data_IF_478396850842
#
_entry.id   IF_478396850842
#
_cell.length_a   1.000
_cell.length_b   1.000
_cell.length_c   1.000
_cell.angle_alpha   90.00
_cell.angle_beta   90.00
_cell.angle_gamma   90.00
#
_symmetry.space_group_name_H-M   'P 1'
#
loop_
_entity.id
_entity.type
_entity.pdbx_description
1 polymer ?
#
# COMPACT_ATOMS: atom_id res chain seq x y z
N UNK A 1 4.43 28.17 -20.48
CA UNK A 1 4.67 27.27 -19.05
C UNK A 1 2.93 26.98 -19.36
N UNK A 2 3.40 25.39 -19.89
CA UNK A 2 1.55 24.55 -19.33
C UNK A 2 1.00 24.61 -18.65
N UNK A 3 -0.48 24.82 -18.50
CA UNK A 3 -0.99 24.98 -17.49
C UNK A 3 -1.22 23.71 -17.01
N UNK A 4 -0.82 23.51 -15.67
CA UNK A 4 -1.10 22.06 -15.06
C UNK A 4 -2.45 21.94 -14.99
N UNK A 5 -3.19 21.08 -15.85
CA UNK A 5 -4.73 21.09 -15.25
C UNK A 5 -4.58 20.83 -13.67
N UNK A 6 -5.41 21.25 -13.42
CA UNK A 6 -6.39 21.20 -11.78
C UNK A 6 -6.79 19.52 -11.47
N UNK A 7 -5.75 19.56 -9.92
CA UNK A 7 -6.42 17.98 -9.83
C UNK A 7 -7.91 17.88 -9.42
N UNK A 8 -8.40 16.86 -10.06
CA UNK A 8 -9.65 16.86 -10.16
C UNK A 8 -10.25 15.90 -8.63
N UNK A 9 -11.53 15.58 -8.45
CA UNK A 9 -11.88 15.53 -7.24
C UNK A 9 -11.34 13.95 -6.61
N UNK A 10 -11.30 13.00 -7.71
CA UNK A 10 -10.59 11.86 -7.84
C UNK A 10 -9.80 11.59 -7.34
N UNK A 11 -8.52 12.81 -7.77
CA UNK A 11 -7.12 12.38 -7.37
C UNK A 11 -7.46 12.44 -5.66
N UNK A 12 -7.49 13.52 -5.26
CA UNK A 12 -7.88 13.62 -3.76
C UNK A 12 -8.36 12.37 -2.87
N UNK A 13 -9.46 11.89 -3.46
CA UNK A 13 -10.18 10.63 -2.93
C UNK A 13 -8.83 9.56 -3.06
N UNK A 14 -8.90 9.63 -4.17
CA UNK A 14 -7.38 8.47 -5.20
C UNK A 14 -6.03 8.32 -3.60
N UNK A 15 -5.94 9.80 -3.72
CA UNK A 15 -4.63 10.20 -2.24
C UNK A 15 -4.82 9.67 -1.11
N UNK A 16 -6.56 10.13 -0.52
CA UNK A 16 -7.03 9.65 0.86
C UNK A 16 -6.75 8.31 0.96
N UNK A 17 -7.39 7.45 -0.28
CA UNK A 17 -7.22 5.97 -0.76
C UNK A 17 -6.31 5.23 0.15
N UNK A 18 -5.00 5.53 -1.00
CA UNK A 18 -3.75 5.30 -0.72
C UNK A 18 -3.19 5.58 0.34
N UNK A 19 -3.20 6.53 0.76
CA UNK A 19 -2.51 7.11 2.28
C UNK A 19 -2.78 6.16 3.17
N UNK A 20 -4.59 5.64 3.58
CA UNK A 20 -5.20 5.43 4.69
C UNK A 20 -4.81 3.76 4.71
N UNK A 21 -4.60 3.23 3.17
CA UNK A 21 -4.03 1.82 2.89
C UNK A 21 -2.81 1.73 3.41
N UNK A 22 -1.85 2.27 3.21
CA UNK A 22 -0.50 2.68 3.58
C UNK A 22 -0.02 2.69 4.64
N UNK A 23 -1.23 3.18 5.70
CA UNK A 23 -1.02 3.39 6.91
C UNK A 23 -1.15 2.40 7.75
N UNK A 24 -2.77 1.72 7.17
CA UNK A 24 -3.92 0.65 8.19
C UNK A 24 -2.19 -0.93 7.60
N UNK A 25 -1.68 -0.39 6.54
CA UNK A 25 -0.43 -1.77 6.31
C UNK A 25 0.44 -1.77 7.36
N UNK A 26 1.15 -0.94 7.51
CA UNK A 26 2.52 -0.05 8.38
C UNK A 26 1.74 -0.95 9.61
N UNK A 27 0.72 0.08 10.27
CA UNK A 27 0.21 -0.83 11.70
C UNK A 27 -0.03 -2.25 11.78
N UNK A 28 -0.55 -2.85 10.89
CA UNK A 28 -0.85 -4.11 10.36
C UNK A 28 -0.02 -4.79 10.77
N UNK A 29 1.03 -4.80 10.10
CA UNK A 29 2.74 -5.65 10.55
C UNK A 29 3.18 -5.48 11.02
N UNK A 30 3.16 -4.22 12.29
CA UNK A 30 3.52 -4.07 13.37
C UNK A 30 3.07 -5.14 14.42
N UNK A 31 1.55 -5.60 14.21
CA UNK A 31 0.49 -6.64 14.89
C UNK A 31 1.09 -8.08 14.16
N UNK A 32 1.34 -8.14 13.21
CA UNK A 32 1.99 -9.62 12.78
C UNK A 32 2.99 -10.02 13.18
N UNK A 33 3.85 -8.96 12.93
CA UNK A 33 4.94 -9.30 13.25
C UNK A 33 5.57 -9.44 14.92
N UNK A 34 4.47 -8.58 15.70
CA UNK A 34 4.81 -9.23 17.12
C UNK A 34 4.38 -10.47 17.29
N UNK A 35 3.42 -11.16 17.16
CA UNK A 35 3.31 -12.52 17.08
C UNK A 35 4.25 -13.37 15.95
N UNK A 36 4.93 -13.26 15.27
CA UNK A 36 5.52 -14.04 14.11
C UNK A 36 7.40 -14.08 14.11
N UNK A 37 7.93 -13.17 14.76
CA UNK A 37 8.66 -12.60 14.82
C UNK A 37 9.36 -11.70 16.68
N UNK A 38 8.85 -11.89 17.27
CA UNK A 38 8.88 -11.19 18.65
C UNK A 38 8.74 -9.78 18.46
N UNK A 39 8.22 -9.04 19.25
CA UNK A 39 8.14 -7.44 19.34
C UNK A 39 9.04 -6.65 19.21
N UNK A 40 9.91 -7.00 19.57
CA UNK A 40 11.09 -6.24 19.31
C UNK A 40 11.26 -5.96 17.90
N UNK A 41 11.30 -7.00 16.75
CA UNK A 41 11.47 -6.44 15.26
C UNK A 41 10.04 -5.84 15.03
N UNK A 42 8.94 -6.15 15.27
CA UNK A 42 7.76 -5.35 15.24
C UNK A 42 7.84 -3.88 14.63
N UNK A 43 8.74 -3.44 15.33
CA UNK A 43 8.67 -2.05 15.33
C UNK A 43 9.70 -1.37 13.97
N UNK A 44 10.52 -2.87 13.98
CA UNK A 44 11.63 -2.07 12.84
C UNK A 44 10.63 -2.32 11.18
N UNK A 45 9.22 -2.47 11.23
CA UNK A 45 8.30 -2.48 10.31
C UNK A 45 7.61 -0.78 9.92
N UNK A 46 8.10 -0.22 10.79
CA UNK A 46 7.81 1.63 10.55
C UNK A 46 8.91 2.16 9.92
N UNK A 47 10.35 1.96 10.37
CA UNK A 47 11.41 1.92 10.13
C UNK A 47 11.55 1.59 8.43
N UNK A 48 11.11 0.56 8.24
CA UNK A 48 10.97 -0.26 6.74
C UNK A 48 9.89 0.53 6.19
N UNK A 49 8.97 0.96 6.89
CA UNK A 49 7.99 1.60 6.19
C UNK A 49 8.39 2.89 5.38
N UNK A 50 8.96 3.61 6.58
CA UNK A 50 9.75 5.26 5.83
C UNK A 50 10.96 4.55 4.93
N UNK A 51 11.63 3.86 5.07
CA UNK A 51 12.44 2.99 4.15
C UNK A 51 12.25 3.38 2.65
N UNK A 52 10.86 2.53 3.10
CA UNK A 52 10.77 2.01 1.36
C UNK A 52 9.63 3.23 1.04
N UNK A 53 9.29 3.86 1.14
CA UNK A 53 8.04 5.45 1.08
C UNK A 53 9.62 6.34 0.56
N UNK A 54 10.67 6.67 1.08
CA UNK A 54 11.60 7.20 0.57
C UNK A 54 12.34 7.36 -0.52
N UNK A 55 12.59 5.39 -0.54
CA UNK A 55 12.99 5.04 -1.58
C UNK A 55 12.49 5.00 -2.90
N UNK A 56 11.09 5.12 -3.05
CA UNK A 56 9.96 5.30 -3.64
C UNK A 56 10.10 6.83 -3.85
N UNK A 57 10.14 7.81 -3.03
CA UNK A 57 10.11 9.29 -3.50
C UNK A 57 11.34 9.51 -3.90
N UNK A 58 12.96 9.08 -3.72
CA UNK A 58 14.20 9.14 -3.93
C UNK A 58 13.85 8.79 -5.73
N UNK A 59 13.80 7.34 -6.51
CA UNK A 59 13.14 6.83 -7.25
C UNK A 59 12.35 7.86 -8.34
N UNK A 60 11.45 9.10 -8.04
CA UNK A 60 10.66 10.06 -8.71
C UNK A 60 11.97 11.49 -8.51
N UNK A 61 12.58 11.33 -7.75
CA UNK A 61 13.57 12.47 -7.43
C UNK A 61 14.56 12.35 -8.71
N UNK A 62 15.39 11.17 -8.97
CA UNK A 62 16.51 10.72 -9.83
C UNK A 62 15.71 10.40 -10.93
N UNK A 63 14.60 9.90 -11.74
CA UNK A 63 14.13 9.42 -12.51
C UNK A 63 13.27 10.40 -13.46
N UNK A 64 13.29 11.49 -13.39
CA UNK A 64 12.25 12.76 -13.63
C UNK A 64 11.71 13.02 -15.27
N UNK A 65 12.54 12.01 -15.89
CA UNK A 65 12.13 11.84 -17.85
C UNK A 65 11.05 10.78 -17.39
N UNK A 66 11.00 10.03 -16.29
CA UNK A 66 10.36 8.46 -16.60
C UNK A 66 8.93 9.26 -16.23
N UNK A 67 9.02 10.11 -14.69
CA UNK A 67 8.25 10.83 -14.41
C UNK A 67 7.24 12.34 -14.57
N UNK A 68 7.09 12.09 -15.94
CA UNK A 68 6.81 13.68 -16.50
C UNK A 68 5.13 14.21 -16.29
N UNK A 69 4.90 15.04 -15.49
CA UNK A 69 3.69 15.85 -15.35
C UNK A 69 2.35 15.15 -15.93
N UNK A 70 2.57 15.53 -17.45
CA UNK A 70 1.39 14.70 -18.42
C UNK A 70 1.22 13.49 -17.95
N UNK A 71 2.03 12.54 -17.52
CA UNK A 71 1.17 10.90 -17.01
C UNK A 71 1.23 10.76 -15.69
N UNK A 72 0.89 11.73 -15.06
CA UNK A 72 1.04 12.00 -13.33
C UNK A 72 -0.24 10.64 -13.43
N UNK A 73 -1.54 11.77 -13.71
CA UNK A 73 -2.79 10.36 -13.12
C UNK A 73 -2.58 9.22 -13.91
N UNK A 74 -2.10 9.06 -14.28
CA UNK A 74 -1.65 7.58 -14.84
C UNK A 74 -0.26 6.90 -13.75
N UNK A 75 0.73 7.32 -13.94
CA UNK A 75 1.49 6.69 -12.51
C UNK A 75 0.74 6.84 -11.40
N UNK A 76 0.22 7.36 -11.26
CA UNK A 76 -1.01 7.40 -9.74
C UNK A 76 -1.45 6.35 -9.75
N UNK A 77 -2.50 6.69 -10.66
CA UNK A 77 -3.45 4.72 -10.22
C UNK A 77 -2.41 3.92 -10.75
N UNK A 78 -1.30 3.76 -11.88
CA UNK A 78 -0.30 2.66 -11.52
C UNK A 78 0.20 2.12 -10.46
N UNK A 79 1.01 3.30 -9.60
CA UNK A 79 1.31 2.90 -8.97
C UNK A 79 0.66 2.52 -6.94
N UNK A 80 -0.74 2.82 -7.03
CA UNK A 80 -1.52 2.53 -5.97
C UNK A 80 -2.34 0.99 -6.42
N UNK A 81 -2.07 0.51 -7.88
CA UNK A 81 -2.35 -0.89 -8.16
C UNK A 81 -1.25 -1.58 -8.27
N UNK A 82 -0.02 -1.42 -7.89
CA UNK A 82 1.19 -1.81 -7.75
C UNK A 82 1.22 -2.05 -6.12
N UNK A 83 1.09 -1.40 -5.68
CA UNK A 83 0.88 -1.14 -4.03
C UNK A 83 0.45 -1.73 -3.92
N UNK A 84 -1.45 -2.05 -4.26
CA UNK A 84 -2.16 -2.87 -3.78
C UNK A 84 -1.54 -4.32 -4.02
N UNK A 85 -0.96 -4.79 -5.46
CA UNK A 85 -0.80 -6.20 -5.55
C UNK A 85 0.48 -6.62 -4.64
N UNK A 86 1.76 -5.67 -4.70
CA UNK A 86 2.83 -5.72 -4.14
C UNK A 86 2.58 -6.41 -2.56
N UNK A 87 1.43 -5.33 -1.57
CA UNK A 87 1.27 -5.64 -0.41
C UNK A 87 0.01 -7.21 -0.06
N UNK A 88 -0.22 -7.54 -0.96
CA UNK A 88 -0.79 -9.41 -0.78
C UNK A 88 0.74 -10.01 -1.06
N UNK A 89 1.40 -9.81 -1.91
CA UNK A 89 2.61 -10.58 -2.38
C UNK A 89 3.65 -10.58 -1.60
N UNK A 90 3.85 -9.36 -1.12
CA UNK A 90 4.83 -9.57 0.13
C UNK A 90 4.73 -10.43 1.12
N UNK A 91 3.12 -9.93 1.45
CA UNK A 91 2.71 -10.89 2.90
C UNK A 91 2.50 -12.31 2.86
N UNK A 92 2.19 -12.74 1.31
CA UNK A 92 2.40 -13.87 1.13
C UNK A 92 3.33 -14.55 1.08
N UNK A 93 4.67 -14.24 0.52
CA UNK A 93 6.03 -14.12 0.45
C UNK A 93 6.39 -14.42 2.06
N UNK A 94 5.87 -13.44 3.12
CA UNK A 94 6.05 -13.45 4.48
C UNK A 94 6.06 -14.84 5.14
N UNK A 95 4.72 -15.40 5.28
CA UNK A 95 3.94 -16.49 5.49
C UNK A 95 5.44 -17.61 5.63
N UNK A 96 5.47 -17.61 4.13
CA UNK A 96 6.40 -19.00 3.65
C UNK A 96 7.50 -18.76 4.08
N UNK A 97 7.97 -17.63 4.45
CA UNK A 97 9.07 -17.68 4.46
C UNK A 97 9.62 -17.95 6.57
N UNK A 98 10.22 -19.44 6.63
CA UNK A 98 10.73 -19.91 7.91
C UNK A 98 11.37 -18.80 8.66
N UNK A 99 11.10 -18.47 9.38
CA UNK A 99 11.95 -17.47 10.54
C UNK A 99 12.75 -18.39 11.51
N UNK A 100 13.98 -18.19 11.69
CA UNK A 100 15.23 -18.90 12.62
C UNK A 100 15.82 -18.05 13.44
N UNK A 101 15.21 -18.50 14.77
CA UNK A 101 15.50 -17.45 16.12
C UNK A 101 17.19 -17.64 16.05
N UNK A 102 17.76 -18.27 15.57
CA UNK A 102 19.36 -18.69 15.92
C UNK A 102 20.02 -17.60 15.16
N UNK A 103 20.87 -16.46 15.84
CA UNK A 103 22.05 -16.31 15.45
C UNK A 103 22.77 -16.75 14.16
N UNK A 104 22.44 -17.22 13.69
CA UNK A 104 23.04 -17.83 12.45
C UNK A 104 22.80 -17.61 11.17
N UNK A 105 23.77 -17.36 10.39
CA UNK A 105 23.67 -16.99 9.03
C UNK A 105 22.24 -16.86 7.79
N UNK A 106 21.56 -17.84 8.26
CA UNK A 106 20.92 -18.15 8.01
C UNK A 106 19.45 -17.58 8.39
N UNK A 107 19.64 -17.75 10.04
CA UNK A 107 18.46 -16.23 10.71
C UNK A 107 18.57 -14.98 10.15
N UNK A 108 19.98 -14.24 9.69
CA UNK A 108 20.11 -12.62 9.56
C UNK A 108 19.45 -12.38 8.07
N UNK A 109 19.61 -13.57 7.27
CA UNK A 109 19.46 -13.48 5.97
C UNK A 109 18.10 -13.77 5.93
N UNK A 110 17.15 -14.57 6.56
CA UNK A 110 15.85 -14.23 6.41
C UNK A 110 15.09 -13.52 7.19
N UNK A 111 15.71 -12.41 8.14
CA UNK A 111 15.02 -11.18 8.59
C UNK A 111 14.94 -10.20 7.42
N UNK A 112 16.41 -10.04 6.54
CA UNK A 112 17.20 -9.28 5.95
C UNK A 112 16.17 -9.06 4.25
N UNK A 113 15.99 -10.29 4.17
CA UNK A 113 14.76 -10.90 2.82
C UNK A 113 13.19 -10.54 3.23
N UNK A 114 12.55 -10.83 4.45
CA UNK A 114 11.45 -10.54 5.29
C UNK A 114 11.57 -9.14 5.27
N UNK A 115 12.16 -8.17 5.50
CA UNK A 115 12.13 -6.49 4.93
C UNK A 115 12.18 -6.08 3.71
N UNK A 116 13.49 -6.75 2.94
CA UNK A 116 13.23 -6.18 1.67
C UNK A 116 12.13 -6.47 0.57
N UNK A 117 11.26 -7.78 1.42
CA UNK A 117 10.00 -7.83 0.81
C UNK A 117 8.84 -7.03 1.38
N UNK A 118 8.80 -6.98 2.63
CA UNK A 118 7.94 -5.95 3.03
C UNK A 118 8.02 -4.18 2.48
N UNK A 119 9.44 -4.02 1.92
CA UNK A 119 9.96 -2.67 2.28
C UNK A 119 9.19 -2.41 0.80
N UNK A 120 8.87 -3.41 -0.68
CA UNK A 120 8.42 -3.17 -1.49
C UNK A 120 7.05 -2.19 -2.18
N UNK A 121 6.29 -2.64 -1.13
CA UNK A 121 4.81 -2.03 -1.69
C UNK A 121 5.05 -0.71 -1.14
N UNK A 122 5.66 -0.33 0.50
CA UNK A 122 5.80 1.07 0.74
C UNK A 122 6.58 1.69 -0.68
N UNK A 123 7.66 1.64 -1.20
CA UNK A 123 8.18 1.92 -2.75
C UNK A 123 7.36 2.53 -2.91
N UNK A 124 6.18 1.48 -3.79
CA UNK A 124 4.71 2.22 -4.74
C UNK A 124 4.20 3.30 -4.04
N UNK A 125 3.68 3.24 -2.71
CA UNK A 125 2.90 4.33 -1.93
C UNK A 125 3.47 5.58 -1.85
N UNK A 126 5.21 5.41 -1.43
CA UNK A 126 5.92 6.39 -1.51
C UNK A 126 6.37 6.80 -3.17
N UNK A 127 6.16 6.42 -4.23
CA UNK A 127 6.41 6.89 -5.51
C UNK A 127 4.75 7.53 -5.63
N UNK A 128 4.21 7.14 -5.44
CA UNK A 128 2.51 7.86 -5.58
C UNK A 128 2.03 9.03 -4.82
N UNK A 129 2.52 8.52 -3.18
CA UNK A 129 2.20 10.20 -2.50
C UNK A 129 3.31 10.96 -3.09
N UNK A 130 4.46 11.07 -3.73
CA UNK A 130 5.51 12.14 -3.76
C UNK A 130 5.27 12.43 -5.34
N UNK A 131 4.73 11.97 -6.38
CA UNK A 131 3.93 12.11 -7.78
C UNK A 131 3.13 13.04 -7.32
N UNK A 132 1.86 12.83 -6.10
CA UNK A 132 0.67 13.89 -6.05
C UNK A 132 1.24 15.44 -5.28
N UNK A 133 1.98 14.99 -4.41
CA UNK A 133 3.00 16.28 -3.74
C UNK A 133 3.40 16.89 -4.67
N UNK A 134 4.50 16.72 -5.69
CA UNK A 134 5.31 17.15 -6.30
C UNK A 134 4.82 17.69 -7.68
N UNK A 135 3.75 17.28 -8.35
CA UNK A 135 3.76 17.56 -9.40
C UNK A 135 2.04 18.47 -9.51
N UNK A 136 1.64 18.66 -8.63
CA UNK A 136 0.60 20.01 -8.62
C UNK A 136 0.90 20.95 -7.81
N UNK A 137 1.94 21.92 -7.86
CA UNK A 137 2.76 22.46 -7.04
C UNK A 137 1.68 23.39 -6.35
N UNK A 138 0.48 24.05 -6.70
CA UNK A 138 -0.57 25.18 -6.45
C UNK A 138 -1.79 24.36 -5.52
N UNK A 139 -1.58 23.26 -5.31
CA UNK A 139 -2.42 22.40 -4.49
C UNK A 139 -1.84 21.96 -3.45
N UNK A 140 -0.93 22.03 -3.43
CA UNK A 140 -0.48 20.99 -2.24
C UNK A 140 -0.67 21.05 -0.69
N UNK A 141 -1.37 21.86 -0.28
CA UNK A 141 -1.65 22.06 0.84
C UNK A 141 -2.99 20.89 1.24
N UNK A 142 -4.15 21.26 0.06
CA UNK A 142 -4.96 20.37 0.31
C UNK A 142 -4.64 18.93 -0.33
N UNK A 143 -3.74 18.71 -0.79
CA UNK A 143 -3.42 17.31 -0.87
C UNK A 143 -2.98 16.58 0.21
N UNK A 144 -1.97 17.13 0.79
CA UNK A 144 -1.34 17.13 1.89
C UNK A 144 -2.44 16.76 3.43
N UNK A 145 -3.43 17.88 3.53
CA UNK A 145 -4.52 17.36 4.27
C UNK A 145 -5.30 16.31 3.73
N UNK A 146 -5.66 15.56 2.72
CA UNK A 146 -6.37 14.91 2.24
C UNK A 146 -5.07 12.97 2.67
N UNK A 147 -3.82 13.80 2.50
CA UNK A 147 -3.12 12.25 2.81
C UNK A 147 -2.84 12.32 4.36
N UNK A 148 -3.10 13.70 5.07
CA UNK A 148 -2.97 13.38 6.56
C UNK A 148 -4.39 12.79 6.98
N UNK A 149 -5.21 13.02 6.53
CA UNK A 149 -6.92 12.63 6.40
C UNK A 149 -6.96 11.05 6.63
N UNK A 150 -6.30 10.41 5.22
CA UNK A 150 -6.37 9.83 4.89
C UNK A 150 -5.60 8.26 6.08
N UNK A 151 -4.17 8.96 6.42
CA UNK A 151 -3.30 8.44 7.33
C UNK A 151 -4.16 8.07 8.86
N UNK A 152 -4.92 9.47 9.26
CA UNK A 152 -5.45 9.03 10.20
C UNK A 152 -6.61 8.31 10.56
N UNK A 153 -7.42 8.13 8.98
CA UNK A 153 -9.07 7.65 9.14
C UNK A 153 -8.34 5.82 8.84
N UNK A 154 -7.13 5.65 8.23
CA UNK A 154 -6.51 4.30 8.36
C UNK A 154 -6.33 3.77 9.86
N UNK A 155 -5.42 4.57 10.50
CA UNK A 155 -5.19 4.54 11.60
C UNK A 155 -6.93 3.79 12.94
N UNK A 156 -7.84 4.68 12.59
CA UNK A 156 -8.94 4.05 13.44
C UNK A 156 -9.47 3.07 12.72
N UNK A 157 -9.52 3.03 11.39
CA UNK A 157 -10.23 1.64 10.33
C UNK A 157 -9.93 0.46 10.56
N UNK A 158 -8.07 0.03 10.71
CA UNK A 158 -7.61 -0.23 11.25
C UNK A 158 -7.97 -1.01 12.60
N UNK A 159 -8.30 -0.51 13.15
CA UNK A 159 -9.08 -1.04 15.01
C UNK A 159 -10.13 -1.92 15.02
N UNK A 160 -10.99 -1.46 14.06
CA UNK A 160 -12.48 -1.71 13.57
C UNK A 160 -12.30 -3.32 12.78
N UNK A 161 -11.56 -3.11 12.11
CA UNK A 161 -10.79 -3.52 10.89
C UNK A 161 -10.29 -5.38 11.43
N UNK A 162 -9.02 -5.21 12.65
CA UNK A 162 -8.64 -6.09 13.11
C UNK A 162 -10.01 -6.80 14.61
N UNK A 163 -10.78 -5.93 14.43
CA UNK A 163 -11.86 -6.32 15.51
C UNK A 163 -12.96 -7.40 14.97
N UNK A 164 -13.41 -7.35 13.51
CA UNK A 164 -14.21 -8.03 12.95
C UNK A 164 -13.57 -9.03 11.90
N UNK A 165 -12.09 -9.00 11.70
CA UNK A 165 -11.35 -10.06 10.63
C UNK A 165 -9.91 -10.28 11.59
N UNK A 166 -9.51 -11.32 10.94
CA UNK A 166 -7.97 -11.98 10.95
C UNK A 166 -7.34 -11.33 10.56
N UNK A 167 -5.99 -11.07 11.00
CA UNK A 167 -4.44 -10.70 9.98
C UNK A 167 -4.07 -10.88 8.50
N UNK A 168 -4.29 -12.14 7.99
CA UNK A 168 -4.54 -12.47 6.68
C UNK A 168 -5.74 -11.43 5.84
N UNK A 169 -6.55 -11.56 6.01
CA UNK A 169 -7.78 -10.74 5.95
C UNK A 169 -8.02 -9.06 6.29
N UNK A 170 -7.03 -9.02 6.74
CA UNK A 170 -7.15 -7.41 7.12
C UNK A 170 -6.15 -6.94 5.96
N UNK A 171 -5.35 -7.55 5.60
CA UNK A 171 -3.96 -7.48 4.06
C UNK A 171 -4.91 -7.09 3.21
N UNK A 172 -5.93 -8.33 3.02
CA UNK A 172 -7.17 -7.97 1.67
C UNK A 172 -7.79 -6.88 1.56
N UNK A 173 -8.14 -6.47 2.86
CA UNK A 173 -8.79 -5.45 2.65
C UNK A 173 -8.50 -3.79 2.61
N UNK A 174 -6.95 -4.07 2.89
CA UNK A 174 -5.94 -2.52 2.42
C UNK A 174 -5.37 -2.88 1.49
N UNK A 175 -5.20 -4.13 0.33
CA UNK A 175 -4.95 -4.03 -0.66
C UNK A 175 -6.74 -3.74 -1.60
N UNK A 176 -7.69 -4.05 -1.03
CA UNK A 176 -9.05 -3.55 -1.89
C UNK A 176 -8.52 -1.64 -1.55
N UNK A 177 -8.56 -1.20 -0.53
CA UNK A 177 -8.34 0.51 -0.44
C UNK A 177 -7.42 0.56 -1.81
N UNK A 178 -6.55 0.12 -1.26
CA UNK A 178 -5.49 0.52 -2.59
C UNK A 178 -5.93 0.78 -3.82
N UNK A 179 -6.60 -0.23 -4.13
CA UNK A 179 -7.21 -0.49 -5.70
C UNK A 179 -7.96 0.30 -6.03
N UNK A 180 -8.76 0.41 -4.76
CA UNK A 180 -9.97 1.63 -5.12
C UNK A 180 -9.25 2.88 -5.46
N UNK A 181 -8.30 3.61 -4.95
CA UNK A 181 -7.68 4.35 -4.83
C UNK A 181 -6.95 4.47 -6.33
N UNK A 182 -6.68 3.21 -7.14
CA UNK A 182 -6.05 2.85 -8.60
C UNK A 182 -7.31 3.54 -9.10
N UNK A 183 -8.40 2.78 -9.14
CA UNK A 183 -9.80 3.02 -9.68
C UNK A 183 -9.80 4.58 -10.18
N UNK A 184 -9.93 5.43 -9.13
CA UNK A 184 -10.24 7.23 -8.76
C UNK A 184 -9.49 7.83 -9.82
N UNK A 185 -8.24 7.11 -9.66
CA UNK A 185 -6.95 8.22 -10.25
C UNK A 185 -6.84 7.54 -11.59
N UNK A 186 -7.69 6.71 -11.96
CA UNK A 186 -7.97 6.59 -13.50
C UNK A 186 -9.07 6.98 -14.01
N UNK A 187 -9.66 7.53 -13.52
CA UNK A 187 -11.52 7.96 -13.56
C UNK A 187 -11.16 9.30 -14.54
N UNK A 188 -9.75 10.12 -13.82
CA UNK A 188 -9.27 11.24 -13.88
C UNK A 188 -8.63 11.03 -15.46
N UNK A 189 -7.72 10.08 -16.11
CA UNK A 189 -6.78 9.86 -17.24
C UNK A 189 -7.75 9.03 -18.47
N UNK A 190 -9.05 8.71 -18.08
CA UNK A 190 -9.41 8.00 -19.12
C UNK A 190 -8.97 6.51 -19.44
N UNK A 191 -7.81 6.38 -18.70
CA UNK A 191 -6.93 5.20 -19.21
C UNK A 191 -7.85 3.44 -18.87
N UNK A 192 -9.01 3.28 -20.17
CA UNK A 192 -9.20 1.83 -19.61
C UNK A 192 -8.88 0.65 -19.30
N UNK A 193 -7.79 0.65 -19.58
CA UNK A 193 -6.98 -0.88 -19.19
C UNK A 193 -6.90 -0.58 -17.70
N UNK A 194 -5.77 0.08 -17.04
CA UNK A 194 -5.52 0.57 -15.59
C UNK A 194 -6.87 -0.24 -14.82
N UNK A 195 -7.58 0.84 -15.48
CA UNK A 195 -9.28 0.70 -14.48
C UNK A 195 -9.45 -0.67 -14.64
N UNK A 196 -9.67 -1.42 -15.90
CA UNK A 196 -10.20 -2.45 -16.01
C UNK A 196 -9.27 -3.77 -15.04
N UNK A 197 -8.23 -3.39 -15.01
CA UNK A 197 -7.30 -4.24 -13.94
C UNK A 197 -7.83 -4.15 -12.49
N UNK A 198 -7.85 -2.99 -12.41
CA UNK A 198 -7.82 -2.55 -10.88
C UNK A 198 -9.64 -3.19 -10.37
N UNK A 199 -10.31 -3.14 -11.43
CA UNK A 199 -11.68 -3.96 -11.36
C UNK A 199 -11.45 -5.08 -11.25
N UNK A 200 -11.05 -5.81 -12.19
CA UNK A 200 -10.88 -7.45 -11.54
C UNK A 200 -10.08 -7.20 -11.06
N UNK A 201 -9.25 -6.98 -10.48
CA UNK A 201 -8.30 -7.24 -9.09
C UNK A 201 -9.20 -6.83 -7.62
N UNK A 202 -10.26 -6.18 -7.71
CA UNK A 202 -10.99 -5.79 -6.44
C UNK A 202 -11.78 -7.35 -6.15
N UNK A 203 -12.70 -7.52 -7.35
CA UNK A 203 -13.39 -8.75 -7.67
C UNK A 203 -12.87 -10.09 -7.40
N UNK A 204 -11.07 -9.80 -7.66
CA UNK A 204 -10.75 -11.34 -7.12
C UNK A 204 -10.49 -11.20 -5.56
N UNK A 205 -10.25 -9.80 -5.12
CA UNK A 205 -9.90 -9.51 -3.80
C UNK A 205 -11.16 -9.68 -2.61
N UNK A 206 -11.93 -9.04 -3.49
CA UNK A 206 -13.06 -9.37 -2.30
C UNK A 206 -13.48 -11.29 -2.44
N UNK A 207 -13.45 -11.75 -3.54
CA UNK A 207 -13.84 -13.04 -3.89
C UNK A 207 -12.99 -13.52 -2.54
N UNK A 208 -11.67 -13.66 -2.57
CA UNK A 208 -10.63 -13.57 -1.70
C UNK A 208 -11.08 -13.85 -0.16
N UNK A 209 -11.48 -12.50 0.00
CA UNK A 209 -11.44 -12.32 1.58
C UNK A 209 -13.07 -12.47 2.01
N UNK A 210 -14.02 -12.66 0.86
CA UNK A 210 -15.16 -13.82 1.56
C UNK A 210 -15.06 -15.42 1.75
N UNK A 211 -13.95 -16.07 0.76
CA UNK A 211 -13.71 -17.30 1.04
C UNK A 211 -12.81 -17.27 1.92
N UNK A 212 -11.87 -16.61 2.65
CA UNK A 212 -11.49 -17.04 3.91
C UNK A 212 -12.17 -16.57 5.14
N UNK A 213 -12.97 -15.70 5.02
CA UNK A 213 -13.88 -15.14 6.33
C UNK A 213 -14.75 -16.31 6.02
N UNK A 214 -14.93 -17.08 5.27
CA UNK A 214 -15.74 -18.35 5.40
C UNK A 214 -15.21 -19.17 6.23
N UNK A 215 -13.99 -19.63 5.56
CA UNK A 215 -13.42 -21.00 6.03
C UNK A 215 -12.41 -20.91 7.24
N UNK A 216 -12.52 -19.29 7.98
CA UNK A 216 -12.18 -19.01 9.09
C UNK A 216 -13.47 -19.08 10.23
N UNK A 217 -14.49 -19.28 9.75
CA UNK A 217 -15.88 -19.39 10.71
C UNK A 217 -16.41 -21.55 10.36
N UNK A 218 -15.13 -21.75 9.62
CA UNK A 218 -15.76 -23.43 9.76
C UNK A 218 -13.94 -24.15 10.79
N UNK A 219 -13.06 -23.25 10.95
CA UNK A 219 -11.58 -23.25 11.47
C UNK A 219 -10.49 -24.11 10.21
N UNK A 220 -10.96 -24.15 9.05
CA UNK A 220 -10.15 -24.44 8.39
C UNK A 220 -9.42 -23.27 7.43
N UNK A 221 -8.63 -22.14 8.22
CA UNK A 221 -7.51 -21.89 7.31
C UNK A 221 -6.88 -21.92 6.04
N UNK A 222 -6.75 -21.63 5.32
CA UNK A 222 -6.12 -21.95 3.85
C UNK A 222 -4.12 -21.30 4.39
#
# INVERSE_FOLDING_TARGET
>A
MKTVSAPKTNTFVGLFLTTLSTLMYEILLTRIFSVTMWYHFAFMSISIAMFGMTLGALIVYIFPVYFKKEKAHSLLSLSSLIFSLSAVVSFLIHIKIPFYFELTLRGILSIVVTYIVVSIPFIFSGICVCIALTKFPRYVSKLYAADLAGAAFGCILLIYTLGYTDGPTSVIIVAIFACLGSIFFSLDNFNSKIMKIAVVCIVILISFAGVNTFLAREQSPL
#
